data_IF_299414980193
#
_entry.id   IF_299414980193
#
_cell.length_a   1.000
_cell.length_b   1.000
_cell.length_c   1.000
_cell.angle_alpha   90.00
_cell.angle_beta   90.00
_cell.angle_gamma   90.00
#
_symmetry.space_group_name_H-M   'P 1'
#
loop_
_entity.id
_entity.type
_entity.pdbx_description
1 polymer ?
#
# COMPACT_ATOMS: atom_id res chain seq x y z
N UNK A 1 27.79 2.35 69.22
CA UNK A 1 27.66 1.47 68.22
C UNK A 1 26.51 1.94 67.33
N UNK A 2 26.84 2.56 66.13
CA UNK A 2 26.57 1.83 65.06
C UNK A 2 26.76 2.33 63.19
N UNK A 3 27.07 0.52 62.97
CA UNK A 3 28.14 0.53 61.83
C UNK A 3 27.33 -0.10 60.30
N UNK A 4 26.20 0.01 60.59
CA UNK A 4 25.14 -0.75 59.58
C UNK A 4 24.40 -0.32 58.21
N UNK A 5 24.05 1.08 58.95
CA UNK A 5 23.32 1.57 57.88
C UNK A 5 24.20 2.12 56.72
N UNK A 6 25.59 2.44 56.49
CA UNK A 6 26.68 3.14 55.33
C UNK A 6 26.73 1.64 54.58
N UNK A 7 26.67 0.58 54.69
CA UNK A 7 27.34 -0.52 53.93
C UNK A 7 25.78 -0.73 53.11
N UNK A 8 24.61 -0.84 53.54
CA UNK A 8 23.35 -1.17 52.78
C UNK A 8 23.57 -0.36 51.83
N UNK A 9 23.74 1.08 52.16
CA UNK A 9 22.98 2.10 51.05
C UNK A 9 24.21 2.05 49.68
N UNK A 10 25.62 1.79 50.32
CA UNK A 10 26.49 1.67 48.91
C UNK A 10 26.27 0.12 48.19
N UNK A 11 25.63 -1.05 48.77
CA UNK A 11 25.23 -2.56 48.06
C UNK A 11 24.27 -1.74 47.07
N UNK A 12 23.19 -0.89 47.20
CA UNK A 12 22.17 -0.23 46.47
C UNK A 12 22.39 0.18 45.89
N UNK A 13 23.46 0.92 45.86
CA UNK A 13 23.73 1.88 44.60
C UNK A 13 24.83 0.94 43.29
N UNK A 14 25.62 0.29 44.21
CA UNK A 14 26.04 -1.05 43.49
C UNK A 14 25.45 -1.88 42.39
N UNK A 15 24.14 -2.06 43.04
CA UNK A 15 23.07 -2.79 42.29
C UNK A 15 22.18 -2.16 41.14
N UNK A 16 21.83 -0.72 41.87
CA UNK A 16 21.34 0.30 41.02
C UNK A 16 22.06 0.81 39.61
N UNK A 17 23.67 0.46 39.85
CA UNK A 17 24.44 0.89 38.85
C UNK A 17 24.88 -0.09 37.83
N UNK A 18 24.70 -1.40 38.54
CA UNK A 18 24.76 -2.72 37.59
C UNK A 18 23.35 -2.90 36.53
N UNK A 19 22.27 -2.92 37.03
CA UNK A 19 20.74 -2.80 36.61
C UNK A 19 20.82 -1.42 35.26
N UNK A 20 21.61 -0.51 35.75
CA UNK A 20 21.50 1.05 34.47
C UNK A 20 22.04 0.20 33.46
N UNK A 21 23.57 0.15 34.11
CA UNK A 21 24.53 -0.67 32.73
C UNK A 21 23.40 -2.01 32.24
N UNK A 22 23.34 -2.51 32.67
CA UNK A 22 22.59 -3.97 31.71
C UNK A 22 21.04 -3.20 30.81
N UNK A 23 20.73 -2.33 31.65
CA UNK A 23 19.36 -1.87 30.49
C UNK A 23 19.62 -1.30 29.46
N UNK A 24 20.75 -0.31 29.61
CA UNK A 24 21.47 0.41 28.24
C UNK A 24 21.33 -0.29 27.18
N UNK A 25 21.80 -1.67 26.88
CA UNK A 25 22.21 -2.09 25.38
C UNK A 25 20.18 -2.34 25.11
N UNK A 26 19.56 -2.87 26.06
CA UNK A 26 18.28 -3.57 25.64
C UNK A 26 17.48 -2.40 25.11
N UNK A 27 17.36 -0.98 25.69
CA UNK A 27 16.92 -0.09 25.44
C UNK A 27 17.16 0.41 24.17
N UNK A 28 18.89 0.31 23.73
CA UNK A 28 19.37 1.09 22.84
C UNK A 28 18.89 -0.07 21.85
N UNK A 29 18.74 -1.47 21.67
CA UNK A 29 18.13 -2.37 21.02
C UNK A 29 16.42 -2.35 20.52
N UNK A 30 15.96 -2.34 21.73
CA UNK A 30 14.42 -1.35 21.08
C UNK A 30 14.16 -0.48 20.22
N UNK A 31 15.09 0.52 20.39
CA UNK A 31 15.30 1.84 20.12
C UNK A 31 15.69 1.57 18.53
N UNK A 32 16.55 0.87 17.89
CA UNK A 32 17.02 0.45 16.84
C UNK A 32 16.20 -0.44 15.98
N UNK A 33 15.29 -1.49 16.73
CA UNK A 33 14.05 -2.35 16.00
C UNK A 33 13.16 -1.69 15.77
N UNK A 34 12.51 -0.09 16.42
CA UNK A 34 11.03 0.30 15.88
C UNK A 34 11.79 1.12 14.61
N UNK A 35 13.30 1.61 14.75
CA UNK A 35 13.23 2.11 13.09
C UNK A 35 13.89 1.43 12.19
N UNK A 36 14.14 0.12 12.45
CA UNK A 36 14.34 -0.85 11.38
C UNK A 36 13.10 -0.96 10.84
N UNK A 37 11.80 -1.12 11.87
CA UNK A 37 10.44 -1.96 11.23
C UNK A 37 9.71 -0.86 10.64
N UNK A 38 10.00 0.31 10.96
CA UNK A 38 9.17 1.33 10.17
C UNK A 38 10.22 1.38 8.73
N UNK A 39 11.12 1.44 8.58
CA UNK A 39 11.85 1.93 7.55
C UNK A 39 11.85 1.15 6.63
N UNK A 40 11.40 -0.54 6.89
CA UNK A 40 11.33 -1.56 6.10
C UNK A 40 9.67 -1.93 5.45
N UNK A 41 9.09 -1.39 6.80
CA UNK A 41 7.46 -1.52 6.17
C UNK A 41 7.77 -0.09 5.06
N UNK A 42 8.05 0.99 4.78
CA UNK A 42 8.10 2.10 4.23
C UNK A 42 8.70 1.83 2.88
N UNK A 43 10.03 0.76 2.94
CA UNK A 43 10.47 0.36 1.53
C UNK A 43 9.56 -0.55 1.10
N UNK A 44 9.11 -1.56 1.53
CA UNK A 44 8.56 -2.58 1.40
C UNK A 44 7.15 -2.11 0.62
N UNK A 45 6.53 -1.06 1.25
CA UNK A 45 5.31 -0.69 0.72
C UNK A 45 5.41 0.31 -0.14
N UNK A 46 6.26 1.01 -0.75
CA UNK A 46 7.18 1.76 -1.89
C UNK A 46 7.12 1.11 -2.98
N UNK A 47 7.92 -0.19 -2.89
CA UNK A 47 8.10 -0.88 -3.89
C UNK A 47 7.26 -2.10 -4.35
N UNK A 48 5.79 -2.29 -3.42
CA UNK A 48 4.73 -2.50 -4.02
C UNK A 48 3.90 -1.92 -4.24
N UNK A 49 3.67 -0.73 -4.19
CA UNK A 49 2.88 0.35 -4.64
C UNK A 49 3.10 0.65 -6.23
N UNK A 50 4.57 0.66 -6.48
CA UNK A 50 5.31 0.70 -7.72
C UNK A 50 4.90 -0.27 -8.40
N UNK A 51 5.09 -1.28 -7.82
CA UNK A 51 4.57 -2.84 -9.03
C UNK A 51 3.01 -2.42 -9.33
N UNK A 52 2.20 -2.19 -8.05
CA UNK A 52 0.74 -2.23 -8.48
C UNK A 52 0.66 -1.33 -9.90
N UNK A 53 1.18 -0.08 -9.36
CA UNK A 53 1.28 1.08 -10.37
C UNK A 53 1.44 0.07 -12.50
N UNK A 54 2.68 0.03 -12.10
CA UNK A 54 2.74 -0.93 -13.26
C UNK A 54 1.66 -1.66 -13.69
N UNK A 55 0.94 -2.50 -12.78
CA UNK A 55 0.14 -3.85 -13.37
C UNK A 55 -1.16 -2.66 -13.85
N UNK A 56 -1.81 -1.71 -13.05
CA UNK A 56 -2.52 -1.13 -13.39
C UNK A 56 -2.59 0.24 -14.47
N UNK A 57 -1.13 0.10 -14.79
CA UNK A 57 -1.31 1.04 -16.20
C UNK A 57 -1.00 0.25 -17.28
N UNK A 58 -0.20 -1.18 -17.31
CA UNK A 58 -0.80 -2.22 -18.15
C UNK A 58 -2.29 -2.57 -18.14
N UNK A 59 -3.06 -2.30 -17.60
CA UNK A 59 -4.56 -2.84 -17.60
C UNK A 59 -4.80 -1.32 -18.59
N UNK A 60 -4.51 -0.26 -17.96
CA UNK A 60 -5.07 1.21 -18.92
C UNK A 60 -4.66 1.19 -20.36
N UNK A 61 -3.17 0.98 -20.37
CA UNK A 61 -2.68 0.78 -21.85
C UNK A 61 -3.73 -0.40 -22.63
N UNK A 62 -3.90 -1.02 -22.12
CA UNK A 62 -4.86 -2.39 -22.91
C UNK A 62 -5.99 -1.67 -23.39
N UNK A 63 -6.40 -1.28 -22.55
CA UNK A 63 -7.86 -0.44 -23.10
C UNK A 63 -7.71 0.74 -23.94
N UNK A 64 -6.81 1.28 -23.48
CA UNK A 64 -6.29 2.46 -24.94
C UNK A 64 -5.41 2.20 -26.17
N UNK A 65 -5.26 0.56 -26.30
CA UNK A 65 -4.93 -0.01 -27.52
C UNK A 65 -6.02 -0.40 -27.87
N UNK A 66 -7.07 -0.96 -27.15
CA UNK A 66 -8.23 -1.71 -28.33
C UNK A 66 -9.12 -0.42 -28.54
N UNK A 67 -9.02 0.68 -28.01
CA UNK A 67 -9.77 1.92 -28.28
C UNK A 67 -9.16 2.33 -29.93
N UNK A 68 -7.65 3.14 -29.55
CA UNK A 68 -7.32 2.93 -30.93
C UNK A 68 -7.43 2.52 -31.77
N UNK A 69 -7.77 0.92 -31.68
CA UNK A 69 -8.05 -0.19 -32.71
C UNK A 69 -9.59 -0.43 -33.33
N UNK A 70 -10.82 0.42 -32.74
CA UNK A 70 -11.84 0.21 -32.91
C UNK A 70 -11.90 1.28 -33.03
N UNK A 71 -11.00 3.02 -33.16
CA UNK A 71 -11.45 4.21 -33.08
C UNK A 71 -12.08 4.54 -34.72
N UNK A 72 -11.33 4.21 -35.87
CA UNK A 72 -11.95 4.03 -37.15
C UNK A 72 -13.57 3.08 -37.79
N UNK A 73 -13.76 2.47 -36.30
CA UNK A 73 -15.08 1.96 -37.03
C UNK A 73 -16.15 2.80 -36.23
N UNK A 74 -15.71 4.18 -35.73
CA UNK A 74 -16.91 4.88 -35.14
C UNK A 74 -17.36 5.98 -36.33
N UNK A 75 -17.11 5.69 -37.37
CA UNK A 75 -17.54 6.29 -38.90
C UNK A 75 -18.42 5.50 -39.49
N UNK A 76 -19.06 4.54 -38.75
CA UNK A 76 -19.70 3.10 -39.32
C UNK A 76 -21.02 3.09 -38.52
N UNK A 77 -22.27 2.88 -39.10
CA UNK A 77 -23.48 2.75 -38.36
C UNK A 77 -23.15 1.39 -37.74
N UNK A 78 -24.01 1.53 -36.36
CA UNK A 78 -23.70 0.14 -35.39
C UNK A 78 -23.85 -1.25 -36.06
N UNK A 79 -24.99 -1.28 -37.15
CA UNK A 79 -24.43 -2.51 -37.56
C UNK A 79 -23.60 -3.13 -37.97
N UNK A 80 -23.03 -2.12 -38.65
CA UNK A 80 -21.43 -2.60 -39.42
C UNK A 80 -20.43 -2.62 -38.47
N UNK A 81 -20.27 -1.88 -37.46
CA UNK A 81 -18.87 -2.14 -36.81
C UNK A 81 -18.73 -2.72 -35.42
N UNK A 82 -20.69 -3.31 -35.12
CA UNK A 82 -20.96 -4.06 -34.17
C UNK A 82 -19.97 -5.50 -33.99
N UNK A 83 -19.94 -6.29 -34.67
CA UNK A 83 -19.09 -7.35 -34.97
C UNK A 83 -18.14 -7.10 -34.47
N UNK A 84 -17.03 -6.20 -35.43
CA UNK A 84 -15.59 -6.59 -34.94
C UNK A 84 -15.46 -5.49 -33.70
N UNK A 85 -16.41 -5.10 -33.10
CA UNK A 85 -15.95 -4.43 -31.78
C UNK A 85 -16.40 -5.85 -30.35
N UNK A 86 -17.48 -6.46 -31.13
CA UNK A 86 -17.63 -7.84 -30.16
C UNK A 86 -16.52 -8.88 -30.41
N UNK A 87 -16.01 -8.98 -31.48
CA UNK A 87 -14.16 -9.80 -31.30
C UNK A 87 -13.42 -9.30 -30.75
N UNK A 88 -13.14 -7.53 -30.57
CA UNK A 88 -12.05 -7.23 -30.00
C UNK A 88 -12.39 -7.05 -28.66
N UNK A 89 -13.31 -7.16 -27.95
CA UNK A 89 -13.74 -7.57 -26.28
C UNK A 89 -13.48 -9.33 -25.79
N UNK A 90 -13.58 -10.15 -26.79
CA UNK A 90 -13.32 -11.49 -27.09
C UNK A 90 -11.90 -11.51 -26.84
N UNK A 91 -10.99 -11.23 -26.94
CA UNK A 91 -10.02 -10.60 -27.48
C UNK A 91 -9.48 -10.26 -26.11
N UNK A 92 -9.54 -10.07 -25.21
CA UNK A 92 -9.22 -9.16 -24.54
C UNK A 92 -9.75 -9.20 -22.72
N UNK A 93 -9.59 -10.04 -21.54
CA UNK A 93 -10.39 -10.52 -20.82
C UNK A 93 -10.56 -9.34 -20.07
N UNK A 94 -9.80 -8.51 -20.21
CA UNK A 94 -9.73 -7.32 -19.03
C UNK A 94 -11.14 -5.99 -19.41
N UNK A 95 -11.27 -6.37 -20.96
CA UNK A 95 -12.75 -5.31 -21.07
C UNK A 95 -14.18 -5.81 -21.14
N UNK A 96 -14.27 -5.79 -20.32
CA UNK A 96 -15.83 -5.66 -20.20
C UNK A 96 -16.97 -5.10 -20.88
N UNK A 97 -16.10 -4.00 -21.83
CA UNK A 97 -17.52 -3.01 -23.14
C UNK A 97 -16.35 -2.59 -23.72
N UNK A 98 -16.73 -2.47 -24.77
CA UNK A 98 -16.11 -0.96 -25.78
C UNK A 98 -17.57 -0.32 -26.17
N UNK A 99 -17.15 0.87 -26.44
CA UNK A 99 -18.72 1.39 -26.82
C UNK A 99 -18.07 2.77 -28.05
N UNK A 100 -18.67 3.07 -29.05
CA UNK A 100 -18.69 3.84 -29.91
C UNK A 100 -19.31 5.30 -29.67
N UNK A 101 -18.74 6.63 -30.12
CA UNK A 101 -18.64 7.67 -29.56
C UNK A 101 -18.93 8.47 -30.73
N UNK A 102 -19.95 9.27 -30.77
CA UNK A 102 -20.01 10.54 -32.12
C UNK A 102 -20.68 11.55 -31.86
N UNK A 103 -19.35 12.52 -32.04
CA UNK A 103 -20.21 13.47 -31.29
C UNK A 103 -20.50 13.91 -30.12
N UNK A 104 -19.76 13.45 -29.15
CA UNK A 104 -20.39 13.04 -27.71
C UNK A 104 -21.56 12.26 -27.38
N UNK A 105 -21.84 11.30 -28.34
CA UNK A 105 -22.97 10.55 -28.11
C UNK A 105 -22.58 8.92 -28.28
N UNK A 106 -22.47 8.58 -27.10
CA UNK A 106 -22.77 7.11 -27.25
C UNK A 106 -23.62 6.82 -28.16
N UNK A 107 -22.71 5.92 -29.05
CA UNK A 107 -24.58 5.27 -30.01
C UNK A 107 -24.07 3.40 -30.49
N UNK A 108 -22.78 3.16 -30.08
CA UNK A 108 -23.15 1.84 -30.17
C UNK A 108 -22.13 0.94 -28.96
N UNK A 109 -22.89 0.10 -28.35
CA UNK A 109 -22.32 -0.61 -27.38
C UNK A 109 -22.13 -2.43 -27.85
N UNK A 110 -20.57 -3.44 -27.62
CA UNK A 110 -20.74 -4.43 -27.54
C UNK A 110 -22.11 -4.81 -26.55
N UNK A 111 -22.05 -4.71 -25.79
CA UNK A 111 -23.31 -5.05 -24.61
C UNK A 111 -24.76 -5.07 -24.90
N UNK A 112 -25.00 -3.79 -25.12
CA UNK A 112 -26.70 -2.46 -25.69
C UNK A 112 -26.71 -3.00 -27.01
N UNK A 113 -25.65 -2.60 -28.01
CA UNK A 113 -25.90 -2.67 -29.26
C UNK A 113 -25.87 -1.02 -29.92
N UNK A 114 -27.00 -0.76 -30.67
CA UNK A 114 -27.39 0.09 -31.19
C UNK A 114 -28.08 0.90 -29.84
N UNK A 115 -27.79 2.46 -29.63
CA UNK A 115 -28.76 3.41 -28.64
C UNK A 115 -28.11 4.80 -28.43
N UNK A 116 -28.95 5.39 -27.98
CA UNK A 116 -28.42 6.75 -27.57
C UNK A 116 -28.06 7.45 -25.99
N UNK A 117 -26.44 7.68 -25.90
CA UNK A 117 -26.37 8.32 -24.50
C UNK A 117 -25.38 9.79 -24.82
N UNK A 118 -26.05 10.58 -24.17
CA UNK A 118 -24.79 12.18 -24.09
C UNK A 118 -23.90 11.19 -23.45
N UNK A 119 -22.44 11.96 -23.59
CA UNK A 119 -21.14 11.35 -22.90
C UNK A 119 -21.02 12.89 -22.56
N UNK A 120 -21.04 13.00 -21.48
CA UNK A 120 -20.40 15.17 -20.82
C UNK A 120 -18.69 14.36 -20.65
N UNK A 121 -17.86 15.27 -21.75
CA UNK A 121 -16.16 14.90 -20.97
C UNK A 121 -15.91 15.78 -19.97
N UNK A 122 -16.51 16.65 -19.28
CA UNK A 122 -16.08 17.41 -18.24
C UNK A 122 -16.01 16.41 -17.16
N UNK A 123 -17.14 15.46 -17.04
CA UNK A 123 -17.19 14.30 -16.33
C UNK A 123 -16.03 13.52 -15.89
N UNK A 124 -15.16 13.54 -16.91
CA UNK A 124 -14.05 12.53 -16.76
C UNK A 124 -12.70 13.17 -16.46
N UNK A 125 -12.07 12.44 -14.89
CA UNK A 125 -10.73 12.85 -14.84
C UNK A 125 -9.73 13.31 -15.97
N UNK A 126 -8.95 13.99 -15.86
CA UNK A 126 -8.14 14.69 -17.25
C UNK A 126 -8.98 14.27 -18.59
N UNK A 127 -10.01 14.16 -18.45
CA UNK A 127 -10.94 14.27 -19.95
C UNK A 127 -10.67 12.42 -20.38
N UNK A 128 -10.15 11.60 -19.24
CA UNK A 128 -10.00 10.21 -19.90
C UNK A 128 -10.27 9.09 -19.36
N UNK A 129 -10.48 9.54 -17.65
CA UNK A 129 -11.10 8.57 -16.75
C UNK A 129 -12.41 8.99 -15.91
N UNK A 130 -13.04 7.66 -15.73
CA UNK A 130 -14.39 8.23 -14.80
C UNK A 130 -14.31 6.68 -14.08
N UNK A 131 -15.04 7.08 -12.95
CA UNK A 131 -15.47 5.71 -12.18
C UNK A 131 -16.92 5.93 -11.82
N UNK A 132 -17.89 5.18 -12.48
CA UNK A 132 -19.17 4.86 -11.71
C UNK A 132 -19.82 4.08 -11.42
N UNK A 133 -21.01 4.29 -10.55
CA UNK A 133 -20.89 2.87 -10.14
C UNK A 133 -22.09 1.65 -10.65
N UNK A 134 -21.61 0.16 -10.15
CA UNK A 134 -22.93 -0.68 -10.93
C UNK A 134 -24.22 0.04 -11.69
N UNK A 135 -24.30 -1.29 -12.43
CA UNK A 135 -25.75 -0.54 -13.58
C UNK A 135 -26.07 -2.24 -13.83
N UNK A 136 -27.18 -2.27 -14.52
CA UNK A 136 -28.00 -3.71 -14.81
C UNK A 136 -27.22 -4.82 -15.25
N UNK A 137 -26.17 -4.41 -15.93
CA UNK A 137 -25.50 -5.02 -17.02
C UNK A 137 -24.07 -5.83 -15.74
N UNK A 138 -23.67 -4.68 -14.89
CA UNK A 138 -22.46 -5.28 -14.20
C UNK A 138 -22.89 -4.58 -12.51
N UNK A 139 -23.87 -5.39 -11.58
CA UNK A 139 -25.07 -4.39 -10.84
C UNK A 139 -23.73 -4.65 -9.05
N UNK A 140 -23.03 -5.68 -9.50
CA UNK A 140 -22.06 -5.91 -7.80
C UNK A 140 -20.83 -5.13 -7.82
N UNK A 141 -20.61 -4.80 -8.94
CA UNK A 141 -18.74 -3.62 -9.06
C UNK A 141 -19.09 -2.34 -9.79
N UNK A 142 -17.99 -1.76 -9.22
CA UNK A 142 -18.08 -0.34 -10.16
C UNK A 142 -17.32 -0.46 -11.13
N UNK A 143 -17.37 0.39 -12.30
CA UNK A 143 -17.13 0.24 -13.52
C UNK A 143 -16.18 1.31 -13.78
N UNK A 144 -15.07 1.37 -14.44
CA UNK A 144 -14.10 2.19 -14.95
C UNK A 144 -14.45 2.34 -15.89
N UNK A 145 -14.66 3.72 -16.79
CA UNK A 145 -14.71 4.35 -18.40
C UNK A 145 -13.13 4.71 -18.40
N UNK A 146 -12.57 3.89 -19.58
CA UNK A 146 -11.72 5.00 -20.24
C UNK A 146 -12.21 5.52 -21.31
N UNK A 147 -11.80 6.63 -21.69
CA UNK A 147 -12.12 7.50 -22.84
C UNK A 147 -11.01 8.31 -23.17
N UNK A 148 -11.35 7.44 -24.91
CA UNK A 148 -10.66 8.32 -26.18
C UNK A 148 -11.26 8.76 -27.00
N UNK A 149 -11.03 9.89 -27.25
CA UNK A 149 -11.39 10.91 -28.34
C UNK A 149 -10.64 11.47 -29.42
N UNK A 150 -11.23 11.58 -30.32
CA UNK A 150 -10.52 11.84 -32.22
C UNK A 150 -11.54 13.04 -32.41
N UNK A 151 -12.10 14.24 -31.65
CA UNK A 151 -13.32 14.28 -32.62
C UNK A 151 -13.55 14.87 -33.93
N UNK A 152 -14.68 14.19 -34.46
CA UNK A 152 -15.92 14.13 -33.87
C UNK A 152 -15.89 12.57 -33.34
N UNK A 153 -15.11 11.79 -33.36
CA UNK A 153 -15.07 10.23 -33.14
C UNK A 153 -14.64 9.99 -31.54
N UNK A 154 -14.93 8.87 -31.07
CA UNK A 154 -14.47 8.36 -29.92
C UNK A 154 -14.80 7.04 -29.20
N UNK A 155 -14.29 6.96 -28.46
CA UNK A 155 -14.48 5.06 -27.86
C UNK A 155 -14.13 5.19 -26.49
N UNK A 156 -15.38 4.59 -25.60
CA UNK A 156 -15.16 4.45 -24.15
C UNK A 156 -15.14 2.90 -23.95
N UNK A 157 -13.91 2.34 -23.51
CA UNK A 157 -13.43 0.90 -23.43
C UNK A 157 -13.67 0.88 -21.32
N UNK A 158 -14.50 -0.23 -21.21
CA UNK A 158 -14.99 -0.14 -20.05
C UNK A 158 -14.13 -1.47 -19.36
N UNK A 159 -13.22 -1.06 -17.87
CA UNK A 159 -13.53 -2.48 -16.95
C UNK A 159 -14.05 -2.42 -16.12
N UNK A 160 -14.03 -3.55 -15.28
CA UNK A 160 -14.85 -3.93 -14.13
C UNK A 160 -12.96 -3.29 -13.03
N UNK A 161 -14.33 -2.59 -11.94
CA UNK A 161 -13.37 -2.52 -10.48
C UNK A 161 -12.62 -3.73 -10.20
N UNK A 162 -13.39 -4.97 -9.80
CA UNK A 162 -12.85 -5.87 -9.37
C UNK A 162 -11.74 -6.27 -10.17
N UNK A 163 -11.60 -6.53 -11.49
CA UNK A 163 -9.62 -6.52 -12.54
C UNK A 163 -9.26 -5.69 -11.72
N UNK A 164 -9.44 -4.63 -10.86
CA UNK A 164 -8.38 -3.45 -10.63
C UNK A 164 -7.81 -3.63 -9.15
N UNK A 165 -9.22 -3.87 -8.35
CA UNK A 165 -9.20 -4.45 -6.98
C UNK A 165 -8.20 -5.98 -6.93
N UNK A 166 -8.56 -6.75 -7.68
CA UNK A 166 -7.88 -7.85 -7.87
C UNK A 166 -5.88 -7.90 -8.24
N UNK A 167 -6.05 -6.85 -8.77
CA UNK A 167 -4.46 -6.42 -8.95
C UNK A 167 -3.64 -5.48 -7.85
N UNK A 168 -4.61 -5.15 -6.78
CA UNK A 168 -4.34 -4.77 -5.76
C UNK A 168 -4.14 -5.36 -4.61
N UNK A 169 -4.62 -6.32 -4.63
CA UNK A 169 -5.19 -7.27 -3.41
C UNK A 169 -3.56 -8.81 -4.04
N UNK A 170 -2.92 -9.00 -5.03
CA UNK A 170 -1.57 -9.88 -5.13
C UNK A 170 -0.55 -8.78 -5.09
N UNK A 171 -0.85 -7.87 -4.02
CA UNK A 171 0.46 -7.37 -3.32
C UNK A 171 0.68 -7.77 -2.18
N UNK A 172 1.72 -8.54 -1.17
CA UNK A 172 2.25 -9.02 -0.41
C UNK A 172 2.03 -8.25 0.74
N UNK A 173 1.75 -7.19 0.37
CA UNK A 173 2.16 -5.89 1.60
C UNK A 173 0.38 -6.00 2.69
N UNK A 174 0.41 -5.78 4.07
CA UNK A 174 -0.27 -5.87 4.82
C UNK A 174 -0.72 -4.21 4.57
N UNK A 175 -0.36 -3.32 3.43
CA UNK A 175 -0.73 -2.01 3.59
C UNK A 175 -2.36 -2.09 2.57
N UNK A 176 -3.73 -1.07 2.90
CA UNK A 176 -4.20 -1.10 2.47
C UNK A 176 -3.88 0.16 1.38
N UNK A 177 -4.40 0.08 0.25
CA UNK A 177 -3.99 0.38 -1.36
C UNK A 177 -5.34 1.18 -1.65
N UNK A 178 -5.26 2.36 -1.78
CA UNK A 178 -6.47 2.95 -2.91
C UNK A 178 -5.94 3.97 -3.64
N UNK A 179 -6.66 3.32 -4.88
CA UNK A 179 -6.42 3.97 -6.30
C UNK A 179 -7.63 5.21 -6.04
N UNK A 180 -6.98 6.59 -6.16
CA UNK A 180 -7.37 7.90 -6.41
C UNK A 180 -7.67 8.34 -8.36
N UNK A 181 -9.31 8.73 -8.38
CA UNK A 181 -9.02 9.62 -9.91
C UNK A 181 -9.94 10.98 -9.42
N UNK A 182 -9.11 11.66 -9.73
CA UNK A 182 -9.83 13.17 -9.13
C UNK A 182 -10.34 12.99 -7.21
N UNK A 183 -11.77 12.82 -7.37
CA UNK A 183 -12.98 13.12 -6.44
C UNK A 183 -12.90 11.53 -6.48
N UNK A 184 -12.87 10.68 -7.12
CA UNK A 184 -13.20 9.06 -6.51
C UNK A 184 -12.25 8.29 -6.48
N UNK A 185 -12.59 7.30 -5.65
CA UNK A 185 -11.24 6.48 -4.74
C UNK A 185 -11.95 4.73 -5.14
N UNK A 186 -10.77 3.81 -5.17
CA UNK A 186 -11.15 2.54 -5.26
C UNK A 186 -9.96 1.96 -4.60
N UNK A 187 -10.45 0.92 -3.53
CA UNK A 187 -9.57 0.20 -3.20
C UNK A 187 -10.13 -1.35 -3.19
N UNK A 188 -9.11 -2.57 -2.56
CA UNK A 188 -9.13 -3.67 -2.47
C UNK A 188 -10.30 -3.89 -2.78
N UNK A 189 -10.93 -3.47 -1.48
CA UNK A 189 -12.88 -4.24 -0.91
C UNK A 189 -13.79 -3.15 -1.32
N UNK A 190 -14.10 -2.30 -2.35
CA UNK A 190 -14.95 -1.38 -2.37
C UNK A 190 -14.54 0.24 -3.38
N UNK A 191 -14.87 1.03 -3.04
CA UNK A 191 -15.22 1.82 -4.26
C UNK A 191 -16.09 3.12 -2.79
N UNK A 192 -15.81 4.73 -3.96
CA UNK A 192 -16.27 5.39 -3.47
C UNK A 192 -17.51 5.46 -3.74
N UNK A 193 -18.34 4.44 -4.28
CA UNK A 193 -20.19 4.07 -3.98
C UNK A 193 -20.65 3.14 -3.01
N UNK A 194 -19.16 2.80 -2.13
CA UNK A 194 -19.04 2.04 -0.70
C UNK A 194 -19.23 2.81 -0.10
N UNK A 195 -18.81 1.69 1.29
CA UNK A 195 -18.70 2.01 2.84
C UNK A 195 -17.41 3.20 3.50
N UNK A 196 -17.18 2.83 4.12
CA UNK A 196 -16.00 4.51 4.86
C UNK A 196 -14.52 3.31 4.20
N UNK A 197 -14.11 4.99 3.38
CA UNK A 197 -12.66 4.53 3.07
C UNK A 197 -11.71 4.46 4.03
N UNK A 198 -11.20 2.66 3.74
CA UNK A 198 -10.01 2.58 4.94
C UNK A 198 -9.10 3.22 4.99
N UNK A 199 -8.66 2.75 6.67
CA UNK A 199 -7.61 3.94 7.39
C UNK A 199 -6.20 3.53 6.61
N UNK A 200 -5.24 4.60 6.39
CA UNK A 200 -3.93 4.29 5.72
C UNK A 200 -3.19 5.35 5.99
N UNK A 201 -3.39 5.92 7.50
CA UNK A 201 -2.91 7.02 8.15
C UNK A 201 -1.09 6.70 8.07
N UNK A 202 -1.26 5.53 9.18
CA UNK A 202 0.55 4.95 9.00
C UNK A 202 1.20 4.43 7.80
N UNK A 203 2.44 5.44 7.68
CA UNK A 203 3.59 5.41 6.77
C UNK A 203 2.70 5.64 5.37
N UNK A 204 2.69 6.57 5.19
CA UNK A 204 1.34 7.10 3.67
C UNK A 204 2.70 7.16 2.93
N UNK A 205 2.26 6.25 2.16
CA UNK A 205 3.25 6.69 0.58
C UNK A 205 2.12 6.86 -0.73
N UNK A 206 2.61 7.98 -1.65
CA UNK A 206 1.83 8.49 -2.33
C UNK A 206 2.57 7.73 -3.82
N UNK A 207 2.01 7.31 -4.65
CA UNK A 207 2.55 7.63 -6.18
C UNK A 207 1.36 7.94 -7.51
N UNK A 208 2.01 8.76 -8.02
CA UNK A 208 1.97 9.50 -9.06
C UNK A 208 1.66 8.54 -10.65
N UNK A 209 0.84 8.25 -11.29
CA UNK A 209 0.90 7.67 -12.80
C UNK A 209 1.34 8.77 -13.84
N UNK A 210 2.50 8.97 -14.45
CA UNK A 210 2.89 9.56 -15.35
C UNK A 210 1.87 9.53 -16.46
N UNK A 211 1.39 8.50 -16.92
CA UNK A 211 0.49 8.25 -18.23
C UNK A 211 -0.69 8.85 -18.40
N UNK A 212 -1.59 8.35 -17.40
CA UNK A 212 -3.22 8.61 -16.75
C UNK A 212 -3.21 9.33 -15.83
N UNK A 213 -2.31 9.83 -15.14
CA UNK A 213 -2.35 11.01 -13.92
C UNK A 213 -3.55 10.78 -12.43
N UNK A 214 -3.66 9.53 -12.47
CA UNK A 214 -4.31 9.05 -11.02
C UNK A 214 -3.24 8.85 -9.92
N UNK A 215 -3.77 8.39 -8.88
CA UNK A 215 -2.71 8.13 -7.25
C UNK A 215 -3.19 7.25 -7.03
N UNK A 216 -2.01 6.37 -6.49
CA UNK A 216 -1.96 5.23 -5.78
C UNK A 216 -1.71 5.98 -4.50
N UNK A 217 -2.32 6.01 -3.47
CA UNK A 217 -1.93 5.65 -1.99
C UNK A 217 -1.67 4.65 -1.18
N UNK A 218 -0.86 4.39 -0.14
CA UNK A 218 -0.48 3.23 0.25
C UNK A 218 -0.20 3.60 1.60
N UNK A 219 -0.45 2.45 2.87
CA UNK A 219 -0.35 2.80 4.27
C UNK A 219 -1.45 2.03 4.77
N UNK A 220 -0.67 1.67 6.32
CA UNK A 220 -1.13 0.56 7.05
C UNK A 220 -2.20 1.55 8.02
N UNK A 221 -3.38 0.74 8.17
CA UNK A 221 -4.07 1.02 9.91
C UNK A 221 -3.21 1.08 10.83
N UNK A 222 -3.91 2.14 11.49
CA UNK A 222 -3.49 2.72 13.16
C UNK A 222 -3.31 1.64 13.71
N UNK A 223 -2.22 1.26 14.84
CA UNK A 223 -1.58 0.10 15.38
C UNK A 223 -1.19 -1.01 14.85
N UNK A 224 -0.74 -0.87 13.44
CA UNK A 224 -0.03 -2.08 12.84
C UNK A 224 1.32 -1.78 13.02
N UNK A 225 1.78 -0.94 12.79
CA UNK A 225 3.52 -0.93 13.67
C UNK A 225 3.54 -1.83 15.14
N UNK A 226 2.57 -1.20 16.14
CA UNK A 226 2.82 -1.84 17.14
C UNK A 226 2.40 -3.13 17.20
N UNK A 227 1.60 -3.77 16.50
CA UNK A 227 1.30 -5.32 16.48
C UNK A 227 2.76 -6.17 15.39
N UNK A 228 3.01 -5.41 14.07
CA UNK A 228 4.37 -5.87 13.44
C UNK A 228 5.76 -6.02 14.92
N UNK A 229 5.87 -4.79 15.61
CA UNK A 229 6.62 -4.81 17.01
C UNK A 229 6.23 -6.07 17.83
N UNK A 230 5.38 -6.62 17.78
CA UNK A 230 5.01 -7.58 19.06
C UNK A 230 5.24 -9.00 18.45
N UNK A 231 5.21 -9.02 17.27
CA UNK A 231 5.00 -10.50 16.49
C UNK A 231 6.82 -10.80 15.91
N UNK A 232 7.32 -9.55 15.67
CA UNK A 232 8.77 -9.32 15.92
C UNK A 232 10.07 -9.49 16.90
N UNK A 233 8.82 -8.96 17.95
CA UNK A 233 9.80 -9.17 19.28
C UNK A 233 9.86 -10.37 20.00
N UNK A 234 9.10 -11.58 19.59
CA UNK A 234 9.41 -12.99 19.99
C UNK A 234 10.89 -13.44 19.51
N UNK A 235 11.10 -13.26 18.01
CA UNK A 235 12.42 -13.41 17.60
C UNK A 235 13.51 -12.60 18.31
N UNK A 236 13.79 -11.75 18.77
CA UNK A 236 15.04 -10.76 19.32
C UNK A 236 14.89 -10.38 21.13
N UNK A 237 13.69 -10.77 21.70
CA UNK A 237 13.77 -10.73 23.17
C UNK A 237 14.92 -11.36 23.77
N UNK A 238 14.57 -12.91 23.18
CA UNK A 238 15.81 -13.80 23.46
C UNK A 238 17.45 -13.12 23.70
N UNK A 239 17.55 -12.76 22.12
CA UNK A 239 19.05 -12.29 22.38
C UNK A 239 19.46 -11.20 22.55
N UNK A 240 18.43 -10.40 22.98
CA UNK A 240 18.36 -8.82 23.93
C UNK A 240 18.85 -9.72 25.52
N UNK A 241 17.86 -10.52 26.00
CA UNK A 241 17.98 -10.88 26.90
C UNK A 241 19.49 -11.70 27.34
N UNK A 242 19.74 -12.12 26.54
CA UNK A 242 21.58 -12.71 26.24
C UNK A 242 22.51 -11.48 26.80
N UNK A 243 22.52 -10.74 25.95
CA UNK A 243 23.05 -9.77 25.82
C UNK A 243 23.80 -8.60 27.09
N UNK A 244 22.14 -8.82 28.03
CA UNK A 244 22.02 -7.90 29.08
C UNK A 244 22.19 -8.91 30.53
N UNK A 245 22.00 -10.23 30.04
CA UNK A 245 22.47 -11.46 31.49
C UNK A 245 24.17 -11.51 31.08
N UNK A 246 24.94 -11.24 29.95
CA UNK A 246 26.15 -11.16 29.76
C UNK A 246 26.86 -10.10 29.93
N UNK A 247 26.34 -8.71 30.01
CA UNK A 247 27.14 -7.79 30.27
C UNK A 247 27.35 -7.52 31.58
N UNK A 248 25.65 -7.96 32.48
CA UNK A 248 25.62 -7.73 33.86
C UNK A 248 26.50 -8.74 34.65
N UNK A 249 26.71 -9.95 34.29
CA UNK A 249 27.51 -11.23 34.39
C UNK A 249 29.19 -10.58 34.31
N UNK A 250 29.73 -9.84 33.35
CA UNK A 250 30.56 -9.21 33.38
C UNK A 250 30.83 -7.79 33.89
N UNK A 251 30.05 -7.03 34.44
CA UNK A 251 30.36 -6.04 35.37
C UNK A 251 30.56 -6.25 36.69
N UNK A 252 29.49 -7.53 37.00
CA UNK A 252 29.80 -7.98 38.42
C UNK A 252 31.35 -9.06 38.58
N UNK A 253 31.51 -9.55 37.22
CA UNK A 253 33.12 -9.97 37.49
C UNK A 253 33.61 -9.34 37.59
N UNK A 254 34.15 -8.09 37.13
CA UNK A 254 35.22 -7.30 37.21
C UNK A 254 35.24 -6.64 38.20
N UNK A 255 33.88 -6.47 39.01
CA UNK A 255 34.01 -5.68 40.56
C UNK A 255 34.16 -6.90 41.35
N UNK A 256 33.51 -7.86 41.46
CA UNK A 256 34.15 -8.76 42.11
C UNK A 256 35.54 -9.42 42.30
N UNK A 257 36.36 -9.21 41.13
CA UNK A 257 37.77 -9.54 41.36
C UNK A 257 38.60 -8.53 41.65
N UNK A 258 38.51 -7.13 41.17
CA UNK A 258 38.54 -6.05 42.07
C UNK A 258 39.37 -6.10 43.50
N UNK A 259 37.81 -7.03 44.19
CA UNK A 259 37.89 -6.97 45.40
C UNK A 259 38.72 -7.93 45.90
N UNK A 260 39.80 -8.77 45.09
CA UNK A 260 40.35 -9.94 45.44
C UNK A 260 41.88 -9.56 45.13
N UNK A 261 42.03 -8.64 45.05
CA UNK A 261 43.67 -7.86 44.95
C UNK A 261 44.19 -7.77 46.34
N UNK A 262 44.97 -8.26 46.97
CA UNK A 262 45.60 -8.44 48.32
C UNK A 262 46.09 -7.26 48.48
N UNK A 263 45.60 -6.11 49.01
CA UNK A 263 46.95 -5.01 49.68
C UNK A 263 47.77 -5.35 50.29
N UNK A 264 49.06 -5.42 49.27
CA UNK A 264 50.12 -5.60 49.54
C UNK A 264 50.46 -4.75 50.33
N UNK A 265 51.08 -5.25 52.10
CA UNK A 265 50.94 -4.04 52.93
C UNK A 265 52.68 -3.78 53.23
N UNK A 266 53.04 -2.61 52.31
CA UNK A 266 54.33 -1.97 52.72
C UNK A 266 54.35 -1.83 54.15
N UNK A 267 55.48 -2.32 54.80
CA UNK A 267 55.99 -1.94 56.16
C UNK A 267 57.51 -1.85 56.04
N UNK A 268 58.37 -1.06 56.21
CA UNK A 268 59.97 -1.16 56.36
C UNK A 268 60.19 -1.95 57.61
#
# INVERSE_FOLDING_TARGET
MPRHKFRAGRVLLELLVILLIGLTPVGCGLLIMSWQVEKMLAESTLVSIQHTQQDIDRILDSLHNASNKVLNLADFPCPRALPSLRTEVVMRPELRSLVLVRENRAYCSTVHGEYQLLVDPGSFFNQRLRLEPGNDVTPDSAILYYRLQEYPLGVLALVDAKTLQATMQRVKASANLVLQFGDDYLWSEGSTFDDVLPDHSEQHVRVLSASYGYTIHGGYPDGHIWQAMLSNAQAIIPSLLLVGVMTSAAVYWTLFRNRRAPSVRRYG
#
